data_IF_890303642806
#
_entry.id   IF_890303642806
#
_cell.length_a   1.000
_cell.length_b   1.000
_cell.length_c   1.000
_cell.angle_alpha   90.00
_cell.angle_beta   90.00
_cell.angle_gamma   90.00
#
_symmetry.space_group_name_H-M   'P 1'
#
loop_
_entity.id
_entity.type
_entity.pdbx_description
1 polymer ?
#
# COMPACT_ATOMS: atom_id res chain seq x y z
N UNK A 1 17.71 -11.46 -7.53
CA UNK A 1 17.42 -9.72 -6.38
C UNK A 1 18.80 -9.54 -5.67
N UNK A 2 18.94 -8.55 -6.12
CA UNK A 2 20.28 -7.73 -5.62
C UNK A 2 19.53 -6.48 -4.42
N UNK A 3 20.49 -6.86 -3.25
CA UNK A 3 19.91 -5.88 -2.06
C UNK A 3 21.08 -5.52 -1.06
N UNK A 4 20.97 -4.85 -0.72
CA UNK A 4 21.74 -4.35 0.68
C UNK A 4 21.06 -3.76 1.58
N UNK A 5 20.82 -4.29 2.61
CA UNK A 5 20.59 -3.82 4.32
C UNK A 5 21.27 -3.78 5.05
N UNK A 6 20.92 -2.53 6.19
CA UNK A 6 21.41 -2.10 7.42
C UNK A 6 20.48 -1.66 8.41
N UNK A 7 20.89 -2.63 9.54
CA UNK A 7 19.61 -2.79 10.97
C UNK A 7 20.56 -2.07 12.36
N UNK A 8 19.92 -0.78 12.35
CA UNK A 8 20.42 -0.09 13.38
C UNK A 8 19.30 -0.28 15.27
N UNK A 9 19.70 0.42 16.09
CA UNK A 9 18.80 0.29 16.91
C UNK A 9 17.85 0.87 17.04
N UNK A 10 17.07 1.08 17.61
CA UNK A 10 15.32 1.87 17.98
C UNK A 10 14.90 1.51 16.52
N UNK A 11 14.47 -0.16 16.10
CA UNK A 11 13.75 -0.58 14.61
C UNK A 11 14.62 0.56 13.81
N UNK A 12 15.66 0.80 13.48
CA UNK A 12 16.05 1.87 12.37
C UNK A 12 16.52 0.73 11.11
N UNK A 13 16.42 0.58 10.22
CA UNK A 13 16.85 -0.34 9.00
C UNK A 13 16.75 0.74 7.47
N UNK A 14 17.86 0.72 6.97
CA UNK A 14 17.90 1.03 5.57
C UNK A 14 17.88 -0.30 4.49
N UNK A 15 17.45 -0.51 3.70
CA UNK A 15 17.50 -1.37 2.22
C UNK A 15 17.43 -0.42 1.16
N UNK A 16 18.40 -0.69 0.07
CA UNK A 16 18.73 -0.12 -0.88
C UNK A 16 18.72 -1.99 -2.33
N UNK A 17 18.26 -1.26 -2.95
CA UNK A 17 18.15 -2.36 -4.04
C UNK A 17 16.57 -3.17 -4.54
N UNK A 18 16.44 -3.87 -5.32
CA UNK A 18 15.49 -4.71 -5.90
C UNK A 18 14.90 -5.15 -4.27
N UNK A 19 14.22 -5.28 -4.43
CA UNK A 19 13.28 -6.08 -3.02
C UNK A 19 11.45 -5.87 -3.18
N UNK A 20 11.12 -6.80 -2.27
CA UNK A 20 9.60 -7.14 -2.27
C UNK A 20 9.12 -5.73 -1.78
N UNK A 21 7.99 -5.19 -2.04
CA UNK A 21 7.35 -3.80 -0.62
C UNK A 21 5.96 -4.46 -0.94
N UNK A 22 5.32 -4.64 0.18
CA UNK A 22 4.61 -4.88 0.42
C UNK A 22 3.37 -4.19 1.66
N UNK A 23 2.51 -3.57 1.89
CA UNK A 23 2.00 -2.31 2.66
C UNK A 23 0.60 -2.42 3.24
N UNK A 24 0.65 -2.63 4.53
CA UNK A 24 -0.80 -3.20 4.97
C UNK A 24 -1.52 -4.56 4.38
N UNK A 25 -2.55 -4.34 3.65
CA UNK A 25 -3.28 -5.58 3.08
C UNK A 25 -2.93 -5.77 1.57
N UNK A 26 -1.96 -5.16 1.05
CA UNK A 26 -1.74 -5.24 -0.55
C UNK A 26 -2.15 -4.16 -1.37
N UNK A 27 -3.29 -3.09 -1.02
CA UNK A 27 -4.40 -2.75 -1.70
C UNK A 27 -3.90 -1.51 -2.46
N UNK A 28 -2.76 -1.34 -1.93
CA UNK A 28 -2.37 -0.09 -2.88
C UNK A 28 -0.62 -0.13 -3.47
N UNK A 29 -0.06 -0.94 -1.99
CA UNK A 29 1.52 -1.87 -2.79
C UNK A 29 1.36 -2.75 -2.84
N UNK A 30 1.81 -3.61 -3.42
CA UNK A 30 1.64 -5.00 -3.16
C UNK A 30 2.69 -5.64 -4.46
N UNK A 31 3.10 -7.27 -4.13
CA UNK A 31 4.13 -7.80 -4.85
C UNK A 31 3.80 -8.85 -5.49
N UNK A 32 1.90 -8.96 -5.86
CA UNK A 32 1.61 -9.89 -6.82
C UNK A 32 2.01 -11.50 -6.50
N UNK A 33 2.06 -11.79 -5.41
CA UNK A 33 3.02 -12.85 -4.93
C UNK A 33 2.87 -14.47 -5.60
N UNK A 34 1.25 -14.19 -5.78
CA UNK A 34 1.11 -15.54 -6.57
C UNK A 34 1.15 -15.71 -8.27
N UNK A 35 2.00 -14.76 -8.73
CA UNK A 35 2.37 -14.44 -10.14
C UNK A 35 3.74 -15.21 -9.65
N UNK A 36 3.86 -16.40 -11.52
CA UNK A 36 5.32 -16.44 -11.73
C UNK A 36 6.79 -15.66 -11.70
N UNK A 37 6.08 -14.24 -12.21
CA UNK A 37 6.95 -13.11 -12.15
C UNK A 37 6.23 -12.30 -11.29
N UNK A 38 6.81 -12.28 -9.59
CA UNK A 38 6.01 -10.90 -8.91
C UNK A 38 6.91 -9.59 -8.96
N UNK A 39 5.61 -8.76 -8.99
CA UNK A 39 6.32 -7.50 -8.54
C UNK A 39 7.17 -7.45 -7.61
N UNK A 40 8.69 -6.47 -8.14
CA UNK A 40 9.66 -5.73 -7.14
C UNK A 40 10.00 -4.63 -7.82
N UNK A 41 10.56 -3.75 -6.37
CA UNK A 41 10.80 -2.55 -6.65
C UNK A 41 12.21 -2.55 -6.42
N UNK A 42 13.31 -1.69 -7.36
CA UNK A 42 13.98 -0.94 -7.20
C UNK A 42 14.36 0.43 -6.33
N UNK A 43 14.51 -0.15 -4.89
CA UNK A 43 13.86 1.34 -4.05
C UNK A 43 14.91 1.41 -3.10
N UNK A 44 14.95 2.59 -2.38
CA UNK A 44 15.50 2.64 -0.77
C UNK A 44 14.67 3.08 -0.08
N UNK A 45 14.30 1.71 0.96
CA UNK A 45 13.40 1.90 2.09
C UNK A 45 14.00 2.21 3.40
N UNK A 46 13.70 3.43 4.44
CA UNK A 46 13.73 3.51 5.25
C UNK A 46 12.94 3.52 6.36
N UNK A 47 12.97 2.56 7.61
CA UNK A 47 11.85 2.12 8.51
C UNK A 47 12.90 2.80 9.79
N UNK A 48 11.81 3.24 10.87
CA UNK A 48 12.67 3.97 12.46
C UNK A 48 11.20 3.76 13.10
N UNK A 49 11.77 3.34 14.46
CA UNK A 49 10.64 3.65 15.45
C UNK A 49 11.37 4.19 16.50
N UNK A 50 11.30 5.42 16.25
CA UNK A 50 11.92 6.62 17.28
C UNK A 50 10.93 6.69 18.40
N UNK A 51 9.71 6.44 18.78
CA UNK A 51 9.11 6.11 20.22
C UNK A 51 8.17 4.53 19.84
N UNK A 52 7.70 4.54 21.42
CA UNK A 52 7.59 3.31 21.68
C UNK A 52 5.86 2.70 20.91
N UNK A 53 5.40 3.91 20.58
CA UNK A 53 3.99 3.72 19.82
C UNK A 53 3.95 4.37 18.33
N UNK A 54 5.16 4.55 17.61
CA UNK A 54 4.96 5.39 16.28
C UNK A 54 6.24 4.50 15.83
N UNK A 55 5.75 4.13 14.59
CA UNK A 55 6.66 3.67 13.55
C UNK A 55 6.60 4.13 12.20
N UNK A 56 7.80 4.82 11.84
CA UNK A 56 7.85 5.69 10.48
C UNK A 56 8.63 4.46 9.07
N UNK A 57 7.41 4.80 7.98
CA UNK A 57 8.14 4.12 6.94
C UNK A 57 8.86 5.04 5.43
N UNK A 58 9.34 5.20 4.69
CA UNK A 58 9.57 6.02 3.63
C UNK A 58 10.18 5.43 2.50
N UNK A 59 9.97 5.54 1.43
CA UNK A 59 10.62 4.93 0.64
C UNK A 59 10.53 5.68 -1.03
N UNK A 60 11.45 4.94 -1.38
CA UNK A 60 12.09 5.86 -2.42
C UNK A 60 12.12 5.04 -3.71
N UNK A 61 11.04 4.94 -4.62
CA UNK A 61 11.21 3.90 -5.97
C UNK A 61 11.69 4.11 -7.19
N UNK A 62 12.81 3.73 -7.43
CA UNK A 62 13.37 4.23 -8.67
C UNK A 62 12.63 3.44 -9.76
N UNK A 63 12.37 2.11 -9.71
CA UNK A 63 11.89 1.48 -10.99
C UNK A 63 11.16 0.36 -10.24
N UNK A 64 10.09 0.09 -10.76
CA UNK A 64 8.67 -0.54 -10.95
C UNK A 64 9.16 -2.05 -11.69
N UNK A 65 9.22 -3.38 -11.40
CA UNK A 65 9.46 -4.79 -12.07
C UNK A 65 8.40 -5.40 -12.09
N UNK A 66 7.59 -5.17 -12.99
CA UNK A 66 6.45 -5.83 -13.21
C UNK A 66 5.81 -7.18 -13.24
N UNK A 67 4.69 -7.62 -13.21
CA UNK A 67 4.69 -9.14 -13.24
C UNK A 67 4.50 -9.80 -14.53
N UNK A 68 4.90 -8.82 -15.56
CA UNK A 68 4.58 -9.30 -17.58
C UNK A 68 5.82 -9.74 -18.10
N UNK A 69 7.24 -9.49 -17.42
CA UNK A 69 8.40 -9.71 -17.50
C UNK A 69 9.69 -9.17 -18.07
N UNK A 70 10.43 -9.10 -18.69
CA UNK A 70 11.19 -8.04 -19.08
C UNK A 70 11.16 -7.64 -20.84
N UNK A 71 10.64 -8.67 -21.38
CA UNK A 71 10.44 -8.53 -23.12
C UNK A 71 9.30 -7.85 -23.22
N UNK A 72 8.59 -7.68 -22.60
CA UNK A 72 7.00 -7.12 -22.66
C UNK A 72 7.65 -5.31 -22.35
N UNK A 73 6.85 -4.64 -22.97
CA UNK A 73 6.53 -3.23 -22.90
C UNK A 73 5.94 -2.52 -21.83
N UNK A 74 5.50 -3.40 -20.82
CA UNK A 74 4.60 -3.57 -19.56
C UNK A 74 5.68 -3.93 -18.71
N UNK A 75 6.91 -4.47 -19.06
CA UNK A 75 7.16 -5.22 -17.36
C UNK A 75 7.95 -4.34 -16.72
N UNK A 76 8.40 -3.38 -16.90
CA UNK A 76 9.22 -2.21 -16.33
C UNK A 76 8.41 -1.12 -16.17
N UNK A 77 8.34 -0.57 -15.09
CA UNK A 77 7.87 1.09 -15.18
C UNK A 77 9.06 1.74 -14.50
N UNK A 78 9.92 3.30 -15.13
CA UNK A 78 10.54 3.68 -14.61
C UNK A 78 9.72 4.90 -13.26
N UNK A 79 10.41 4.96 -12.35
CA UNK A 79 9.42 5.47 -11.61
C UNK A 79 10.21 6.73 -10.92
N UNK A 80 9.63 7.99 -10.03
CA UNK A 80 10.11 8.92 -9.29
C UNK A 80 9.21 8.93 -8.34
N UNK A 81 8.87 7.75 -7.21
CA UNK A 81 8.12 7.73 -6.37
C UNK A 81 8.33 8.01 -4.98
N UNK A 82 7.54 8.70 -4.31
CA UNK A 82 7.69 8.11 -3.13
C UNK A 82 6.78 8.15 -1.82
N UNK A 83 6.97 7.12 -0.88
CA UNK A 83 5.64 6.34 -0.36
C UNK A 83 6.29 7.02 1.34
N UNK A 84 5.30 7.51 2.19
CA UNK A 84 5.88 8.24 3.64
C UNK A 84 4.42 7.13 4.24
N UNK A 85 4.33 6.29 4.98
CA UNK A 85 3.92 6.15 6.34
C UNK A 85 3.99 5.93 7.70
N UNK A 86 2.83 6.09 8.63
CA UNK A 86 3.21 6.35 9.94
C UNK A 86 2.40 5.24 10.76
N UNK A 87 2.50 4.41 11.42
CA UNK A 87 1.79 3.40 12.43
C UNK A 87 1.85 4.23 13.56
N UNK A 88 0.84 4.23 14.05
CA UNK A 88 1.02 4.23 15.63
C UNK A 88 -0.56 3.94 16.44
N UNK A 89 -0.01 3.26 17.67
CA UNK A 89 -0.39 2.36 18.61
C UNK A 89 -1.10 3.43 19.43
N UNK A 90 -2.25 3.22 19.13
CA UNK A 90 -3.56 4.33 20.64
C UNK A 90 -4.40 2.87 21.15
N UNK A 91 -4.67 3.76 22.22
CA UNK A 91 -5.52 2.85 23.53
C UNK A 91 -6.60 2.38 22.85
N UNK A 92 -7.23 2.81 22.13
CA UNK A 92 -8.64 2.31 21.44
C UNK A 92 -8.42 1.65 19.93
N UNK A 93 -7.18 1.19 19.52
CA UNK A 93 -6.61 0.82 18.23
C UNK A 93 -5.34 0.95 17.19
N UNK A 94 -4.98 0.93 16.64
CA UNK A 94 -3.84 0.79 15.77
C UNK A 94 -4.69 1.95 13.80
N UNK A 95 -3.83 2.64 14.33
CA UNK A 95 -3.92 3.88 12.98
C UNK A 95 -2.62 3.80 12.28
N UNK A 96 -3.40 3.95 10.74
CA UNK A 96 -1.77 3.90 9.44
C UNK A 96 -1.95 5.04 9.07
N UNK A 97 -1.50 6.02 8.93
CA UNK A 97 -1.56 7.40 7.97
C UNK A 97 0.00 7.06 6.73
N UNK A 98 -0.84 7.37 5.68
CA UNK A 98 -0.11 7.38 4.66
C UNK A 98 -0.08 8.52 3.55
N UNK A 99 0.80 8.78 2.87
CA UNK A 99 0.81 9.36 1.90
C UNK A 99 1.41 8.68 0.32
N UNK A 100 1.10 8.60 -0.41
CA UNK A 100 1.99 7.52 -1.61
C UNK A 100 1.93 8.83 -2.88
N UNK A 101 3.15 9.09 -3.43
CA UNK A 101 3.45 10.03 -4.14
C UNK A 101 4.09 9.04 -5.60
N UNK A 102 2.92 9.13 -6.36
CA UNK A 102 3.24 7.85 -7.43
C UNK A 102 3.68 8.41 -8.40
N UNK A 103 4.99 8.35 -9.24
CA UNK A 103 5.22 9.04 -10.86
C UNK A 103 5.62 7.97 -11.31
N UNK A 104 5.07 7.76 -12.57
CA UNK A 104 5.56 6.59 -13.48
C UNK A 104 6.12 7.20 -14.96
N UNK A 105 6.53 8.62 -14.80
CA UNK A 105 7.40 9.38 -16.25
C UNK A 105 6.50 8.97 -17.44
N UNK A 106 7.19 8.23 -18.48
CA UNK A 106 6.71 8.33 -19.50
C UNK A 106 6.44 7.00 -19.94
N UNK A 107 6.75 5.99 -18.76
CA UNK A 107 5.96 4.86 -18.99
C UNK A 107 4.62 4.41 -18.72
N UNK A 108 4.46 5.27 -17.87
CA UNK A 108 2.48 5.05 -17.26
C UNK A 108 1.81 6.37 -16.80
N UNK A 109 2.12 7.72 -17.66
CA UNK A 109 1.82 8.91 -16.91
C UNK A 109 0.68 8.95 -16.44
N UNK A 110 -0.50 8.09 -17.11
CA UNK A 110 -1.70 8.25 -16.59
C UNK A 110 -2.03 7.29 -15.07
N UNK A 111 -1.06 6.78 -15.07
CA UNK A 111 -1.07 5.87 -13.28
C UNK A 111 -0.48 6.85 -12.65
N UNK A 112 0.02 7.90 -12.79
CA UNK A 112 0.68 8.50 -11.67
C UNK A 112 -0.34 9.53 -11.03
N UNK A 113 -0.10 9.59 -9.79
CA UNK A 113 -1.49 10.41 -8.26
C UNK A 113 -0.44 10.01 -7.48
N UNK A 114 -1.67 11.08 -6.52
CA UNK A 114 -0.98 11.52 -5.26
C UNK A 114 -1.98 10.73 -4.24
N UNK A 115 -1.90 9.73 -3.03
CA UNK A 115 -3.09 9.32 -2.27
C UNK A 115 -2.30 9.68 -0.88
N UNK A 116 -3.56 10.25 -0.25
CA UNK A 116 -3.30 10.13 1.01
C UNK A 116 -4.77 9.87 1.96
N UNK A 117 -4.32 9.12 2.58
CA UNK A 117 -5.02 7.83 3.51
C UNK A 117 -5.24 7.77 4.94
N UNK A 118 -6.03 7.43 5.65
CA UNK A 118 -5.92 7.01 7.23
C UNK A 118 -6.35 5.61 7.37
N UNK A 119 -6.00 4.61 7.60
CA UNK A 119 -6.65 3.12 8.28
C UNK A 119 -6.53 2.95 9.69
N UNK A 120 -7.54 2.26 10.16
CA UNK A 120 -7.41 2.35 11.73
C UNK A 120 -7.87 0.74 11.74
N UNK A 121 -7.51 0.23 12.89
CA UNK A 121 -8.18 -1.12 13.06
C UNK A 121 -8.23 -1.15 15.04
N UNK A 122 -8.94 -1.89 15.53
CA UNK A 122 -9.09 -2.64 16.84
C UNK A 122 -9.46 -3.98 16.70
N UNK A 123 -9.07 -4.49 17.56
CA UNK A 123 -10.21 -5.95 17.83
C UNK A 123 -10.33 -6.02 19.07
N UNK A 124 -10.99 -6.50 19.70
CA UNK A 124 -11.40 -6.83 21.42
C UNK A 124 -11.72 -7.98 21.50
N UNK A 125 -11.78 -8.33 23.03
CA UNK A 125 -11.80 -9.80 23.57
C UNK A 125 -13.10 -9.49 23.91
N UNK A 126 -14.60 -10.45 23.27
CA UNK A 126 -15.50 -10.39 23.67
C UNK A 126 -15.54 -11.87 24.27
N UNK A 127 -15.53 -12.58 25.54
CA UNK A 127 -15.50 -13.98 25.75
C UNK A 127 -14.55 -14.67 24.93
N UNK A 128 -15.51 -15.96 24.51
CA UNK A 128 -14.73 -16.66 23.37
C UNK A 128 -14.41 -16.23 21.98
N UNK A 129 -15.14 -14.55 21.62
CA UNK A 129 -14.96 -14.05 20.32
C UNK A 129 -13.88 -12.99 20.23
N UNK A 130 -13.32 -13.03 19.21
CA UNK A 130 -12.73 -11.38 19.04
C UNK A 130 -12.94 -10.82 17.73
N UNK A 131 -13.84 -10.00 18.06
CA UNK A 131 -14.65 -9.18 16.83
C UNK A 131 -13.25 -7.92 16.69
N UNK A 132 -13.31 -8.09 15.02
CA UNK A 132 -11.89 -7.00 14.75
C UNK A 132 -13.00 -5.82 13.93
N UNK A 133 -12.71 -3.87 13.70
CA UNK A 133 -13.35 -3.75 13.15
C UNK A 133 -12.40 -2.87 12.51
N UNK A 134 -12.17 -2.95 11.05
CA UNK A 134 -11.20 -1.74 9.83
C UNK A 134 -11.95 -1.06 9.61
N UNK A 135 -11.41 0.11 9.32
CA UNK A 135 -11.86 1.40 8.92
C UNK A 135 -11.18 1.69 7.47
N UNK A 136 -11.20 2.38 6.25
CA UNK A 136 -10.04 2.90 6.06
C UNK A 136 -10.81 4.23 4.93
N UNK A 137 -9.86 5.37 4.51
CA UNK A 137 -10.41 6.26 3.83
C UNK A 137 -9.40 6.95 3.22
N UNK A 138 -9.47 7.37 1.94
CA UNK A 138 -8.33 8.05 1.37
C UNK A 138 -9.00 8.87 0.08
N UNK A 139 -7.86 10.07 -0.24
CA UNK A 139 -7.98 11.28 -1.26
C UNK A 139 -7.22 10.42 -2.18
N UNK A 140 -7.57 10.63 -3.77
CA UNK A 140 -6.72 11.05 -4.48
C UNK A 140 -6.68 12.31 -5.62
N UNK A 141 -5.44 13.10 -6.04
CA UNK A 141 -5.40 13.30 -7.14
C UNK A 141 -4.45 13.27 -8.33
N UNK A 142 -4.02 13.68 -9.33
CA UNK A 142 -2.97 13.51 -9.94
C UNK A 142 -1.99 14.05 -9.55
N UNK A 143 -0.73 13.87 -10.03
CA UNK A 143 0.63 14.16 -9.44
C UNK A 143 1.84 13.71 -10.56
N UNK A 144 2.39 14.46 -10.63
CA UNK A 144 4.12 14.40 -11.53
C UNK A 144 3.93 14.40 -12.88
N UNK A 145 3.65 13.52 -14.05
CA UNK A 145 3.56 13.14 -15.38
C UNK A 145 2.48 12.99 -15.58
N UNK A 146 1.25 12.98 -14.55
CA UNK A 146 -0.24 12.83 -14.97
C UNK A 146 -0.59 14.17 -15.22
N UNK A 147 -1.18 14.43 -16.34
CA UNK A 147 -2.07 15.96 -16.69
C UNK A 147 -3.66 15.81 -16.64
N UNK A 148 -3.87 14.95 -16.26
CA UNK A 148 -5.23 14.93 -16.09
C UNK A 148 -5.49 15.35 -14.49
N UNK A 149 -6.83 16.11 -14.73
CA UNK A 149 -7.11 17.26 -13.69
C UNK A 149 -8.14 15.99 -13.12
N UNK A 150 -7.91 15.44 -11.72
CA UNK A 150 -9.34 14.58 -11.40
C UNK A 150 -9.18 14.35 -9.61
N UNK A 151 -10.08 14.39 -9.06
CA UNK A 151 -10.38 13.98 -7.60
C UNK A 151 -11.11 12.90 -7.25
N UNK A 152 -10.73 11.86 -6.60
CA UNK A 152 -11.12 10.92 -6.23
C UNK A 152 -11.12 10.09 -4.87
N UNK A 153 -11.93 9.29 -4.06
CA UNK A 153 -12.02 9.14 -3.05
C UNK A 153 -12.26 7.45 -2.93
N UNK A 154 -11.70 7.14 -1.65
CA UNK A 154 -11.96 5.52 -1.22
C UNK A 154 -12.49 5.27 -0.29
N UNK A 155 -13.17 4.54 0.14
CA UNK A 155 -13.59 4.18 1.69
C UNK A 155 -14.10 2.25 1.74
N UNK A 156 -13.41 2.03 2.83
CA UNK A 156 -13.50 0.50 3.11
C UNK A 156 -13.98 0.44 4.49
N UNK A 157 -14.54 -0.55 4.80
CA UNK A 157 -15.20 -1.05 6.14
C UNK A 157 -14.97 -2.49 6.18
N UNK A 158 -14.58 -3.49 6.98
CA UNK A 158 -14.53 -4.87 7.34
C UNK A 158 -14.90 -4.60 9.00
N UNK A 159 -16.02 -5.74 9.24
CA UNK A 159 -16.00 -6.41 10.40
C UNK A 159 -15.37 -8.07 10.54
N UNK A 160 -14.69 -8.42 11.15
CA UNK A 160 -14.27 -9.62 11.08
C UNK A 160 -14.90 -10.02 12.23
N UNK A 161 -15.38 -11.10 13.04
CA UNK A 161 -14.85 -11.82 14.32
C UNK A 161 -14.40 -13.47 14.18
N UNK A 162 -13.43 -13.70 14.79
CA UNK A 162 -13.03 -14.86 15.12
C UNK A 162 -13.39 -15.61 16.19
N UNK A 163 -13.27 -17.15 16.43
CA UNK A 163 -13.82 -17.51 17.06
C UNK A 163 -12.59 -19.10 17.03
N UNK A 164 -11.78 -19.76 17.89
CA UNK A 164 -10.99 -20.87 17.88
C UNK A 164 -10.75 -20.47 16.48
N UNK A 165 -10.65 -21.65 15.77
CA UNK A 165 -9.99 -21.79 13.88
C UNK A 165 -11.11 -21.24 12.86
N UNK A 166 -12.25 -20.50 13.37
CA UNK A 166 -13.01 -20.17 12.66
C UNK A 166 -12.96 -18.76 12.50
N UNK A 167 -12.78 -18.01 11.24
CA UNK A 167 -13.23 -16.11 11.33
C UNK A 167 -14.18 -16.40 10.17
N UNK A 168 -15.35 -15.33 10.36
CA UNK A 168 -16.32 -14.87 9.37
C UNK A 168 -15.91 -13.20 9.49
N UNK A 169 -16.17 -13.00 8.01
CA UNK A 169 -15.88 -11.02 7.64
C UNK A 169 -17.04 -10.84 6.68
N UNK A 170 -17.09 -9.45 6.97
CA UNK A 170 -17.69 -8.89 6.02
C UNK A 170 -17.46 -7.81 5.78
N UNK A 171 -17.02 -7.22 4.44
CA UNK A 171 -16.57 -6.08 3.77
C UNK A 171 -17.14 -5.55 2.81
N UNK A 172 -17.00 -3.53 2.82
CA UNK A 172 -17.50 -3.50 2.03
C UNK A 172 -16.47 -2.33 1.84
N UNK A 173 -16.06 -1.99 0.21
CA UNK A 173 -15.62 -1.04 -0.87
C UNK A 173 -15.83 -0.26 -1.41
N UNK A 174 -15.91 1.14 -1.28
CA UNK A 174 -15.98 2.17 -2.59
C UNK A 174 -14.97 2.87 -2.86
N UNK A 175 -14.73 2.72 -4.49
CA UNK A 175 -14.00 3.65 -5.31
C UNK A 175 -14.90 4.51 -5.80
N UNK A 176 -14.32 5.77 -5.62
CA UNK A 176 -15.60 7.01 -6.17
C UNK A 176 -14.51 7.15 -7.48
N UNK A 177 -15.48 8.31 -7.99
CA UNK A 177 -14.67 8.73 -9.39
C UNK A 177 -15.54 9.55 -10.29
N UNK A 178 -14.78 10.50 -11.20
CA UNK A 178 -15.68 11.12 -12.04
C UNK A 178 -15.97 10.24 -12.93
N UNK A 179 -16.48 11.15 -14.32
CA UNK A 179 -17.21 10.86 -15.81
C UNK A 179 -15.80 10.35 -16.33
N UNK A 180 -15.20 10.58 -15.97
CA UNK A 180 -13.56 10.36 -16.78
C UNK A 180 -12.58 9.74 -16.28
N UNK A 181 -12.60 9.46 -14.73
CA UNK A 181 -11.40 8.52 -14.37
C UNK A 181 -12.05 8.22 -12.67
N UNK A 182 -11.50 7.41 -12.06
CA UNK A 182 -12.28 6.29 -11.15
C UNK A 182 -10.38 6.35 -10.38
N UNK A 183 -10.74 6.10 -9.06
CA UNK A 183 -9.68 6.14 -8.07
C UNK A 183 -8.71 4.26 -8.75
N UNK A 184 -7.43 4.53 -8.39
CA UNK A 184 -6.91 3.86 -9.40
C UNK A 184 -5.77 3.29 -8.16
N UNK A 185 -5.28 2.40 -7.94
CA UNK A 185 -4.12 1.75 -7.62
C UNK A 185 -3.17 0.56 -8.12
N UNK A 186 -2.08 1.52 -9.16
CA UNK A 186 -1.73 0.59 -10.09
C UNK A 186 -0.51 -0.13 -9.24
N UNK A 187 -0.22 -0.42 -8.01
CA UNK A 187 0.96 -0.78 -8.28
C UNK A 187 0.12 -2.33 -6.63
N UNK A 188 -0.99 -2.49 -6.76
CA UNK A 188 -2.40 -2.92 -5.58
C UNK A 188 -1.42 -4.41 -6.57
N UNK A 189 -1.99 -5.53 -5.45
CA UNK A 189 -2.41 -7.10 -5.81
C UNK A 189 -3.80 -7.38 -5.86
N UNK A 190 -4.22 -6.55 -6.83
CA UNK A 190 -5.38 -6.75 -7.53
C UNK A 190 -6.76 -7.66 -7.05
N UNK A 191 -5.76 -9.12 -7.39
CA UNK A 191 -7.01 -10.28 -7.16
C UNK A 191 -7.50 -10.50 -6.31
N UNK A 192 -6.36 -9.95 -4.49
CA UNK A 192 -7.17 -10.18 -3.24
C UNK A 192 -8.62 -8.91 -3.25
N UNK A 193 -8.74 -8.51 -4.05
CA UNK A 193 -9.99 -7.20 -3.73
C UNK A 193 -11.20 -7.30 -4.83
N UNK A 194 -10.73 -7.99 -6.12
CA UNK A 194 -11.75 -7.84 -7.06
C UNK A 194 -12.21 -9.41 -7.12
N UNK A 195 -11.75 -10.24 -6.93
CA UNK A 195 -12.28 -11.37 -6.74
C UNK A 195 -11.84 -12.49 -8.24
N UNK A 196 -12.03 -13.60 -8.54
CA UNK A 196 -11.88 -14.33 -9.69
C UNK A 196 -13.12 -14.14 -10.95
#
# INVERSE_FOLDING_TARGET
RLQVSWSGDEGRRAVLGRQRIVLNNARFIGNVGFRQNEQTFDALRLDARPFEHAAFTYIYIDNVRRIFGNDSPQGEWESDSHVIEADVDLPWGRANLYALLLDFGRDAPAQSNQTYGVRWSNEWDVGAFRPRLTLEAAAQSEYGSNTADFDSGYQHAELAVRRDHWTVAVAGERLEGDDARGFTTPLATLHLFQGW
#
